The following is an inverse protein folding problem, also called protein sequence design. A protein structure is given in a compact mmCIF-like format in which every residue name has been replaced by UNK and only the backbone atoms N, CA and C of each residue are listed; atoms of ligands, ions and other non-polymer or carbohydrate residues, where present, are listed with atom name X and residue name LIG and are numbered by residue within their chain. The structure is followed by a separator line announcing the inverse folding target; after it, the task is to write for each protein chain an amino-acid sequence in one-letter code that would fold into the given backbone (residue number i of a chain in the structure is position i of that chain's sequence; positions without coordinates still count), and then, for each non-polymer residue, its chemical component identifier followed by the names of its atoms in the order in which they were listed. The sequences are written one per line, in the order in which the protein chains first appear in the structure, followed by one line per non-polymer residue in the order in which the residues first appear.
data_IF_558896190365
#
_entry.id   IF_558896190365
#
_cell.length_a   1.000
_cell.length_b   1.000
_cell.length_c   1.000
_cell.angle_alpha   90.00
_cell.angle_beta   90.00
_cell.angle_gamma   90.00
#
_symmetry.space_group_name_H-M   'P 1'
#
loop_
_entity.id
_entity.type
_entity.pdbx_description
1 polymer ?
#
# COMPACT_ATOMS: atom_id res chain seq x y z
N UNK A 1 -2.99 -17.65 -0.17
CA UNK A 1 -1.38 -18.38 -0.43
C UNK A 1 -1.96 -18.90 -1.16
N UNK A 2 -3.01 -19.54 -1.31
CA UNK A 2 -3.40 -20.55 -2.61
C UNK A 2 -3.53 -20.56 -3.94
N UNK A 3 -4.19 -18.64 -4.08
CA UNK A 3 -4.53 -18.18 -5.21
C UNK A 3 -3.08 -17.48 -5.87
N UNK A 4 -2.21 -17.21 -5.47
CA UNK A 4 -1.12 -16.68 -6.14
C UNK A 4 -0.07 -17.97 -7.23
N UNK A 5 0.21 -18.95 -6.22
CA UNK A 5 0.65 -20.06 -6.57
C UNK A 5 -0.32 -20.89 -7.78
N UNK A 6 -1.67 -20.80 -7.05
CA UNK A 6 -2.30 -21.84 -8.77
C UNK A 6 -2.25 -20.27 -9.82
N UNK A 7 -2.29 -19.00 -9.80
CA UNK A 7 -2.28 -18.98 -11.23
C UNK A 7 -0.86 -18.76 -11.68
N UNK A 8 0.33 -18.93 -10.87
CA UNK A 8 2.02 -19.52 -11.45
C UNK A 8 2.02 -20.85 -12.20
N UNK A 9 1.39 -21.77 -11.37
CA UNK A 9 1.38 -23.01 -12.00
C UNK A 9 0.24 -22.67 -13.16
N UNK A 10 -0.52 -22.15 -13.29
CA UNK A 10 -1.84 -22.23 -14.58
C UNK A 10 -0.85 -21.36 -15.62
N UNK A 11 -0.07 -20.54 -15.45
CA UNK A 11 0.81 -19.78 -16.23
C UNK A 11 2.16 -20.74 -17.12
N UNK A 12 2.59 -21.54 -16.13
CA UNK A 12 3.49 -22.42 -16.36
C UNK A 12 2.78 -23.65 -17.55
N UNK A 13 1.74 -24.12 -16.58
CA UNK A 13 1.21 -25.08 -17.97
C UNK A 13 0.51 -24.19 -19.11
N UNK A 14 0.13 -23.15 -19.36
CA UNK A 14 -0.21 -22.88 -20.09
C UNK A 14 0.98 -21.96 -21.37
N UNK A 15 2.28 -22.02 -20.92
CA UNK A 15 2.87 -21.40 -21.58
C UNK A 15 2.73 -19.80 -21.74
N UNK A 16 2.06 -18.86 -20.75
CA UNK A 16 2.31 -17.91 -20.79
C UNK A 16 2.91 -16.73 -21.37
N UNK A 17 3.32 -16.41 -22.19
CA UNK A 17 4.47 -15.34 -22.64
C UNK A 17 4.96 -14.52 -21.17
N UNK A 18 4.23 -13.73 -20.64
CA UNK A 18 4.65 -13.03 -19.07
C UNK A 18 3.68 -13.00 -18.63
N UNK A 19 4.08 -12.97 -17.15
CA UNK A 19 2.82 -12.62 -15.93
C UNK A 19 3.58 -11.31 -15.16
N UNK A 20 2.55 -10.57 -15.64
CA UNK A 20 3.11 -8.99 -14.72
C UNK A 20 2.42 -9.15 -13.63
N UNK A 21 2.65 -9.54 -12.59
CA UNK A 21 2.27 -9.76 -11.17
C UNK A 21 2.06 -8.26 -10.25
N UNK A 22 0.52 -7.88 -9.39
CA UNK A 22 0.87 -6.86 -9.04
C UNK A 22 1.00 -7.10 -7.88
N UNK A 23 2.36 -7.12 -7.01
CA UNK A 23 2.61 -7.05 -5.38
C UNK A 23 2.38 -5.19 -4.61
N UNK A 24 2.97 -4.87 -3.43
CA UNK A 24 2.65 -3.82 -3.38
C UNK A 24 4.43 -3.52 -2.10
N UNK A 25 4.35 -1.78 -2.41
CA UNK A 25 5.83 -1.32 -1.37
C UNK A 25 5.43 -2.30 -0.09
N UNK A 26 4.55 -2.88 0.48
CA UNK A 26 4.17 -4.05 1.61
C UNK A 26 4.57 -5.22 1.34
N UNK A 27 5.38 -5.48 0.18
CA UNK A 27 5.78 -6.59 0.19
C UNK A 27 7.45 -6.95 0.51
N UNK A 28 7.67 -5.12 0.38
CA UNK A 28 9.62 -5.03 0.61
C UNK A 28 9.68 -5.25 2.13
N UNK A 29 11.03 -5.31 2.61
CA UNK A 29 11.41 -5.54 4.12
C UNK A 29 11.51 -4.16 4.12
N UNK A 30 11.08 -3.42 5.64
CA UNK A 30 11.03 -2.28 5.80
C UNK A 30 12.60 -2.65 6.81
N UNK A 31 13.08 -1.31 5.60
CA UNK A 31 14.75 -0.91 6.59
C UNK A 31 14.44 0.10 7.63
N UNK A 32 15.50 0.15 8.44
CA UNK A 32 15.53 1.24 9.46
C UNK A 32 14.47 2.47 9.15
N UNK A 33 14.38 3.33 10.19
CA UNK A 33 13.49 4.70 9.81
C UNK A 33 14.46 5.42 9.80
N UNK A 34 13.90 5.86 8.73
CA UNK A 34 14.71 7.34 7.71
C UNK A 34 15.93 6.88 6.52
N UNK A 35 16.14 5.32 6.27
CA UNK A 35 16.61 4.84 5.16
C UNK A 35 15.27 4.75 3.66
N UNK A 36 15.88 4.76 2.70
CA UNK A 36 15.27 5.25 1.32
C UNK A 36 14.58 3.78 1.10
N UNK A 37 13.71 3.16 1.06
CA UNK A 37 13.46 2.34 0.31
C UNK A 37 13.26 2.02 -0.86
N UNK A 38 13.50 1.44 -1.84
CA UNK A 38 14.22 0.57 -3.12
C UNK A 38 13.98 -0.91 -3.34
N UNK A 39 14.32 -1.30 -4.42
CA UNK A 39 13.86 -2.23 -4.82
C UNK A 39 14.99 -3.53 -4.55
N UNK A 40 16.26 -2.99 -4.20
CA UNK A 40 17.20 -3.64 -2.96
C UNK A 40 16.89 -4.45 -2.33
N UNK A 41 15.90 -4.16 -1.12
CA UNK A 41 15.48 -4.41 -0.41
C UNK A 41 14.68 -6.18 -0.69
N UNK A 42 14.61 -7.10 0.11
CA UNK A 42 14.06 -8.29 -0.26
C UNK A 42 12.42 -8.59 0.24
N UNK A 43 12.21 -9.09 -0.23
CA UNK A 43 10.94 -9.37 -0.16
C UNK A 43 10.79 -10.45 1.30
N UNK A 44 10.58 -9.99 2.38
CA UNK A 44 10.43 -10.95 3.72
C UNK A 44 9.64 -11.29 4.27
N UNK A 45 8.60 -11.93 4.43
CA UNK A 45 7.36 -12.43 5.18
C UNK A 45 7.86 -12.46 6.79
N UNK A 46 9.08 -12.35 7.07
CA UNK A 46 9.50 -12.34 8.83
C UNK A 46 9.62 -10.92 9.33
N UNK A 47 9.79 -10.48 8.45
CA UNK A 47 10.18 -9.12 9.01
C UNK A 47 8.99 -8.04 8.42
N UNK A 48 8.15 -8.59 8.52
CA UNK A 48 6.67 -7.97 7.96
C UNK A 48 6.06 -7.40 9.03
N UNK A 49 5.71 -5.91 8.53
CA UNK A 49 5.01 -4.94 9.69
C UNK A 49 3.59 -5.63 10.27
N UNK A 50 2.98 -5.86 9.80
CA UNK A 50 1.90 -7.16 9.73
C UNK A 50 1.44 -7.80 8.51
N UNK A 51 0.64 -8.30 9.04
CA UNK A 51 -0.25 -10.06 8.21
C UNK A 51 -0.51 -9.56 6.75
N UNK A 52 -1.21 -8.06 6.02
CA UNK A 52 -0.96 -7.57 5.01
C UNK A 52 0.30 -7.64 4.32
N UNK A 53 1.11 -7.37 4.88
CA UNK A 53 2.43 -7.27 4.76
C UNK A 53 3.15 -8.87 4.23
N UNK A 54 2.94 -9.28 5.20
CA UNK A 54 3.71 -11.21 5.51
C UNK A 54 2.98 -11.69 4.39
N UNK A 55 1.62 -11.20 4.28
CA UNK A 55 0.86 -12.00 3.10
C UNK A 55 1.58 -11.75 1.75
N UNK A 56 1.99 -10.05 1.43
CA UNK A 56 1.82 -9.74 0.21
C UNK A 56 3.50 -10.22 -0.20
N UNK A 57 4.37 -9.98 1.02
CA UNK A 57 5.64 -11.07 0.61
C UNK A 57 5.82 -12.48 0.31
N UNK A 58 4.49 -13.14 1.09
CA UNK A 58 5.12 -14.60 0.52
C UNK A 58 4.34 -14.69 -0.58
N UNK A 59 3.11 -14.14 -0.71
CA UNK A 59 2.56 -14.08 -2.80
C UNK A 59 3.77 -13.71 -3.58
N UNK A 60 4.76 -12.76 -3.54
CA UNK A 60 5.71 -12.41 -4.30
C UNK A 60 6.71 -13.30 -4.23
N UNK A 61 6.85 -14.21 -3.18
CA UNK A 61 7.83 -15.32 -3.29
C UNK A 61 7.30 -16.25 -4.23
N UNK A 62 6.30 -16.52 -4.15
CA UNK A 62 5.47 -17.84 -5.18
C UNK A 62 5.74 -16.93 -6.29
N UNK A 63 5.75 -15.91 -6.52
CA UNK A 63 5.92 -15.92 -8.12
C UNK A 63 7.44 -15.57 -8.78
N UNK A 64 8.35 -15.38 -7.65
CA UNK A 64 9.67 -15.25 -7.85
C UNK A 64 10.18 -16.99 -8.48
N UNK A 65 9.34 -17.87 -7.42
CA UNK A 65 9.31 -19.41 -7.21
C UNK A 65 9.38 -19.92 -8.65
N UNK A 66 8.24 -19.50 -9.06
CA UNK A 66 7.55 -19.49 -10.81
C UNK A 66 8.77 -19.55 -11.40
N UNK A 67 9.45 -17.57 -11.46
CA UNK A 67 10.40 -17.38 -12.50
C UNK A 67 11.73 -18.57 -12.25
N UNK A 68 12.26 -19.01 -11.05
CA UNK A 68 12.39 -20.08 -11.07
C UNK A 68 12.60 -21.35 -11.55
N UNK A 69 11.46 -21.79 -11.57
CA UNK A 69 11.14 -22.57 -13.07
C UNK A 69 10.65 -22.49 -14.17
N UNK A 70 11.27 -21.20 -14.79
CA UNK A 70 11.20 -20.53 -15.94
C UNK A 70 9.87 -19.78 -16.65
N UNK A 71 9.16 -19.13 -15.40
CA UNK A 71 7.99 -18.13 -15.85
C UNK A 71 8.68 -16.80 -15.86
N UNK A 72 8.10 -16.36 -17.16
CA UNK A 72 8.64 -15.16 -17.55
C UNK A 72 7.69 -14.16 -16.43
N UNK A 73 8.12 -13.56 -15.49
CA UNK A 73 7.01 -12.82 -14.50
C UNK A 73 8.09 -11.22 -14.42
N UNK A 74 7.14 -10.55 -13.97
CA UNK A 74 7.75 -9.12 -13.63
C UNK A 74 6.89 -8.85 -12.69
N UNK A 75 7.42 -8.23 -11.36
CA UNK A 75 7.14 -7.64 -10.16
C UNK A 75 6.95 -6.00 -10.13
N UNK A 76 5.44 -5.56 -9.90
CA UNK A 76 5.25 -4.21 -10.00
C UNK A 76 4.82 -3.79 -8.23
N UNK A 77 5.51 -2.87 -7.44
CA UNK A 77 5.09 -2.89 -6.26
C UNK A 77 4.60 -1.21 -6.43
N UNK A 78 3.31 -0.79 -6.44
CA UNK A 78 2.56 -0.07 -5.98
C UNK A 78 2.60 0.30 -4.52
N UNK A 79 3.10 1.87 -4.34
CA UNK A 79 2.40 2.93 -2.64
C UNK A 79 1.10 2.93 -2.88
N UNK A 80 0.47 4.23 -1.83
CA UNK A 80 -0.76 4.59 -1.51
C UNK A 80 -1.56 4.91 -2.88
N UNK A 81 -2.06 3.75 -3.85
CA UNK A 81 -2.67 4.31 -4.62
C UNK A 81 -4.14 5.27 -4.62
N UNK A 82 -3.63 6.50 -5.20
CA UNK A 82 -5.19 7.51 -5.31
C UNK A 82 -5.36 7.76 -6.70
N UNK A 83 -6.96 8.03 -6.80
CA UNK A 83 -7.60 8.48 -8.03
C UNK A 83 -8.43 8.35 -8.71
N UNK A 84 -8.79 8.57 -9.67
CA UNK A 84 -10.36 8.47 -10.46
C UNK A 84 -11.11 7.15 -10.40
N UNK A 85 -12.32 6.96 -10.60
CA UNK A 85 -12.45 5.30 -10.95
C UNK A 85 -12.62 4.51 -9.71
N UNK A 86 -12.75 4.78 -8.16
CA UNK A 86 -13.39 4.11 -7.03
C UNK A 86 -13.86 3.35 -7.11
N UNK A 87 -14.57 3.29 -7.58
CA UNK A 87 -16.01 2.54 -7.31
C UNK A 87 -16.55 1.46 -6.71
N UNK A 88 -15.06 0.62 -6.08
CA UNK A 88 -15.34 -0.02 -5.29
C UNK A 88 -15.63 0.36 -3.80
N UNK A 89 -14.97 1.97 -3.95
CA UNK A 89 -14.81 2.49 -2.70
C UNK A 89 -13.38 1.98 -1.69
N UNK A 90 -12.10 2.08 -2.21
CA UNK A 90 -10.99 2.09 -1.21
C UNK A 90 -11.10 2.78 0.44
N UNK A 91 -10.10 2.07 0.70
CA UNK A 91 -10.00 3.06 2.17
C UNK A 91 -9.73 4.72 2.06
N UNK A 92 -9.10 4.84 0.68
CA UNK A 92 -8.86 6.17 0.79
C UNK A 92 -9.78 7.27 0.27
N UNK A 93 -10.63 6.34 -0.74
CA UNK A 93 -12.28 6.96 -1.39
C UNK A 93 -13.16 7.55 -0.17
N UNK A 94 -12.97 6.67 0.85
CA UNK A 94 -13.73 6.64 2.06
C UNK A 94 -13.09 7.33 2.51
N UNK A 95 -12.06 8.19 3.19
CA UNK A 95 -11.63 8.53 4.23
C UNK A 95 -12.01 10.04 3.56
N UNK A 96 -11.64 10.20 2.02
CA UNK A 96 -12.35 11.33 1.21
C UNK A 96 -13.88 11.88 1.25
N UNK A 97 -14.77 10.84 1.08
CA UNK A 97 -15.73 10.88 1.26
C UNK A 97 -16.27 11.49 2.73
N UNK A 98 -15.76 10.80 3.39
CA UNK A 98 -15.97 11.16 5.07
C UNK A 98 -15.34 12.63 5.46
N UNK A 99 -14.53 13.21 4.88
CA UNK A 99 -13.95 14.52 5.21
C UNK A 99 -14.29 15.37 4.51
N UNK A 100 -15.03 15.21 3.34
CA UNK A 100 -16.00 15.86 2.98
C UNK A 100 -17.25 16.37 3.44
N UNK A 101 -17.73 14.86 4.13
CA UNK A 101 -19.22 15.36 4.88
C UNK A 101 -18.95 15.22 6.30
N UNK A 102 -17.59 15.81 6.69
CA UNK A 102 -17.43 16.53 7.99
C UNK A 102 -17.56 15.37 8.92
N UNK A 103 -17.08 14.62 8.74
CA UNK A 103 -17.52 12.87 9.38
C UNK A 103 -16.33 12.66 10.28
N UNK A 104 -15.15 13.47 9.60
CA UNK A 104 -13.64 13.22 10.62
C UNK A 104 -13.28 14.43 11.18
N UNK A 105 -13.79 13.72 12.95
CA UNK A 105 -13.28 14.87 13.97
C UNK A 105 -11.43 15.15 14.38
N UNK A 106 -11.15 13.80 13.86
CA UNK A 106 -9.63 13.61 14.42
C UNK A 106 -8.99 12.88 13.17
N UNK A 107 -7.47 13.58 12.81
CA UNK A 107 -6.58 13.04 12.55
C UNK A 107 -5.31 12.89 12.88
N UNK A 108 -4.60 11.64 12.21
CA UNK A 108 -3.15 11.62 13.08
C UNK A 108 -2.13 12.09 12.15
N UNK A 109 -1.22 12.16 12.69
CA UNK A 109 0.13 13.02 12.45
C UNK A 109 0.44 11.45 11.38
N UNK A 110 1.63 11.84 10.09
CA UNK A 110 2.13 10.86 9.60
C UNK A 110 2.33 11.44 7.72
N UNK A 111 3.19 10.48 7.49
CA UNK A 111 3.36 11.00 5.98
C UNK A 111 3.41 9.26 5.02
N UNK A 112 2.77 9.44 3.87
CA UNK A 112 2.58 8.40 3.22
C UNK A 112 2.99 8.61 1.96
N UNK A 113 3.83 7.81 0.80
CA UNK A 113 3.75 8.11 -0.31
C UNK A 113 2.65 7.30 -1.24
N UNK A 114 1.99 8.43 -2.06
CA UNK A 114 0.54 8.28 -2.93
C UNK A 114 1.55 8.41 -4.85
N UNK A 115 0.73 7.10 -5.35
CA UNK A 115 0.78 7.09 -6.49
C UNK A 115 -0.91 7.67 -7.48
N UNK A 116 -0.97 7.94 -8.84
CA UNK A 116 -1.98 8.23 -9.34
C UNK A 116 -2.10 6.66 -10.19
N UNK A 117 -3.51 6.21 -9.79
CA UNK A 117 -3.95 4.87 -10.53
C UNK A 117 -3.16 5.13 -11.60
N UNK A 118 -3.71 6.07 -12.70
CA UNK A 118 -3.15 6.01 -14.03
C UNK A 118 -2.06 5.88 -13.90
N UNK A 119 -0.85 6.45 -13.37
CA UNK A 119 0.69 6.36 -13.29
C UNK A 119 0.80 4.85 -13.32
N UNK A 120 0.20 3.98 -12.40
CA UNK A 120 0.14 2.57 -11.69
C UNK A 120 0.17 1.83 -13.26
N UNK A 121 -1.11 2.04 -13.94
CA UNK A 121 -1.90 1.36 -14.77
C UNK A 121 -0.54 1.90 -16.03
N UNK A 122 -0.16 2.79 -16.37
CA UNK A 122 1.02 2.81 -17.02
C UNK A 122 2.20 2.50 -16.67
N UNK A 123 2.47 2.40 -15.63
CA UNK A 123 3.49 1.32 -14.72
C UNK A 123 3.62 -0.21 -15.27
N UNK A 124 2.43 -0.42 -15.43
CA UNK A 124 1.91 -2.24 -15.43
C UNK A 124 2.27 -2.43 -16.72
N UNK A 125 1.95 -1.50 -17.98
CA UNK A 125 2.23 -1.85 -19.23
C UNK A 125 3.92 -1.68 -19.82
N UNK A 126 4.52 -0.58 -18.73
CA UNK A 126 5.74 -0.61 -19.54
C UNK A 126 6.86 -1.58 -18.88
N UNK A 127 6.45 -2.25 -17.19
CA UNK A 127 6.77 -3.46 -16.94
C UNK A 127 6.52 -4.43 -17.89
N UNK A 128 5.40 -4.66 -18.07
CA UNK A 128 5.02 -6.06 -19.43
C UNK A 128 5.80 -5.81 -20.33
N UNK A 129 6.33 -4.81 -21.08
CA UNK A 129 7.36 -4.49 -22.11
C UNK A 129 8.64 -4.07 -22.09
N UNK A 130 8.76 -3.83 -20.86
CA UNK A 130 10.41 -3.60 -20.59
C UNK A 130 10.65 -3.78 -19.65
N UNK A 131 10.14 -4.72 -18.55
CA UNK A 131 10.51 -5.40 -17.43
C UNK A 131 11.59 -6.36 -17.70
N UNK A 132 12.28 -6.47 -17.07
CA UNK A 132 13.41 -7.80 -16.82
C UNK A 132 12.44 -8.57 -15.91
N UNK A 133 12.75 -10.13 -16.50
CA UNK A 133 12.15 -11.11 -15.71
C UNK A 133 12.78 -11.50 -14.46
N UNK A 134 12.07 -11.68 -13.89
CA UNK A 134 12.47 -11.47 -12.43
C UNK A 134 12.66 -10.36 -11.39
N UNK A 135 12.75 -9.41 -12.00
CA UNK A 135 12.68 -7.69 -11.47
C UNK A 135 11.56 -7.27 -10.83
N UNK A 136 11.88 -6.27 -9.87
CA UNK A 136 10.25 -5.86 -9.34
C UNK A 136 10.91 -4.69 -9.52
N UNK A 137 9.68 -3.68 -9.36
CA UNK A 137 9.98 -2.06 -9.83
C UNK A 137 8.83 -1.42 -9.10
N UNK A 138 9.11 -0.19 -8.29
CA UNK A 138 8.04 0.32 -7.02
C UNK A 138 7.74 1.17 -8.18
N UNK A 139 6.33 1.16 -7.98
CA UNK A 139 5.49 2.48 -8.41
C UNK A 139 5.41 3.51 -7.39
N UNK A 140 5.88 4.41 -7.04
CA UNK A 140 6.18 5.60 -6.59
C UNK A 140 5.47 6.73 -7.09
N UNK A 141 4.82 7.65 -6.42
CA UNK A 141 4.28 8.91 -6.98
C UNK A 141 5.03 9.98 -5.75
N UNK A 142 4.18 10.40 -5.23
CA UNK A 142 5.06 11.85 -4.28
C UNK A 142 4.67 11.21 -2.76
N UNK A 143 5.63 11.17 -1.74
CA UNK A 143 5.52 11.46 -0.44
C UNK A 143 4.93 13.00 0.46
N UNK A 144 3.47 12.55 0.33
CA UNK A 144 2.70 13.54 1.29
C UNK A 144 2.43 13.31 2.90
N UNK A 145 2.45 14.12 3.48
CA UNK A 145 1.69 14.62 5.13
C UNK A 145 0.69 14.25 5.14
N UNK A 146 -0.06 13.52 6.24
CA UNK A 146 -1.47 13.76 6.65
C UNK A 146 -1.89 15.23 6.48
N UNK A 147 -1.35 16.16 7.07
CA UNK A 147 -1.52 17.47 7.11
C UNK A 147 -1.50 18.03 5.37
N UNK A 148 -0.60 17.87 5.12
CA UNK A 148 -0.74 18.52 3.30
C UNK A 148 -1.85 17.90 2.30
N UNK A 149 -1.95 16.51 2.71
CA UNK A 149 -3.01 15.84 2.27
C UNK A 149 -4.59 16.51 2.85
N UNK A 150 -4.59 16.64 3.70
CA UNK A 150 -5.72 18.00 4.59
C UNK A 150 -6.29 19.09 3.67
N UNK A 151 -5.14 19.61 3.59
CA UNK A 151 -5.03 21.11 2.94
C UNK A 151 -5.15 20.49 1.47
N UNK A 152 -4.67 20.18 0.67
CA UNK A 152 -5.42 19.62 -0.69
C UNK A 152 -6.48 19.42 -0.41
N UNK A 153 -7.43 18.80 0.11
CA UNK A 153 -8.46 18.47 -0.05
C UNK A 153 -9.60 19.61 0.32
N UNK A 154 -9.19 20.26 1.61
CA UNK A 154 -9.93 21.93 1.59
C UNK A 154 -9.39 22.58 0.53
N UNK A 155 -8.33 22.79 -0.12
CA UNK A 155 -8.37 23.77 -1.45
C UNK A 155 -9.71 23.17 -2.32
N UNK A 156 -9.85 22.08 -2.79
CA UNK A 156 -10.46 21.64 -4.15
C UNK A 156 -12.11 21.68 -3.09
N UNK A 157 -12.41 21.45 -2.79
CA UNK A 157 -13.73 21.16 -1.37
C UNK A 157 -14.15 22.64 -0.43
N UNK A 158 -13.33 23.13 -0.19
CA UNK A 158 -13.59 24.16 0.72
C UNK A 158 -14.39 23.78 1.81
N UNK A 159 -13.92 22.54 2.72
CA UNK A 159 -14.00 21.80 3.65
C UNK A 159 -13.24 21.99 4.62
N UNK A 160 -13.24 22.75 5.57
CA UNK A 160 -12.20 22.45 6.85
C UNK A 160 -11.47 21.19 7.34
N UNK A 161 -10.31 21.18 7.44
CA UNK A 161 -9.80 20.22 8.06
C UNK A 161 -10.10 19.63 9.47
N UNK A 162 -10.00 18.52 10.25
CA UNK A 162 -10.57 18.04 11.21
C UNK A 162 -9.15 19.09 12.25
N UNK A 163 -10.06 19.59 13.55
CA UNK A 163 -9.25 20.76 14.50
C UNK A 163 -8.29 19.99 15.23
N UNK A 164 -8.62 18.65 15.71
CA UNK A 164 -8.10 17.57 16.65
C UNK A 164 -6.75 16.85 16.31
N UNK A 165 -5.92 17.15 15.88
CA UNK A 165 -4.48 16.47 15.44
C UNK A 165 -4.69 15.52 17.09
N UNK A 166 -4.63 14.01 16.78
CA UNK A 166 -4.28 13.19 17.93
C UNK A 166 -2.94 12.22 17.77
N UNK A 167 -2.25 12.60 19.22
CA UNK A 167 -1.12 12.38 19.11
C UNK A 167 -0.88 10.54 18.65
N UNK A 168 0.08 10.19 18.41
CA UNK A 168 0.73 8.51 17.88
C UNK A 168 0.52 7.91 19.08
N UNK A 169 0.61 8.52 20.03
CA UNK A 169 1.17 7.42 21.14
C UNK A 169 -0.71 7.00 21.92
N UNK A 170 -1.33 8.41 21.99
CA UNK A 170 -2.90 7.71 22.26
C UNK A 170 -3.64 7.31 21.48
N UNK A 171 -3.67 7.34 19.86
CA UNK A 171 -3.38 6.17 19.03
C UNK A 171 -3.50 4.80 18.87
N UNK A 172 -2.07 4.53 19.31
CA UNK A 172 -1.56 3.14 19.53
C UNK A 172 -1.92 3.03 20.51
N UNK A 173 -2.75 3.20 22.26
CA UNK A 173 -3.47 2.66 23.49
C UNK A 173 -4.86 2.87 22.71
N UNK A 174 -5.56 3.11 22.03
CA UNK A 174 -6.92 3.45 21.48
C UNK A 174 -7.15 2.01 20.59
N UNK A 175 -6.21 2.00 19.88
CA UNK A 175 -6.27 0.60 18.73
C UNK A 175 -5.43 -0.07 19.75
N UNK A 176 -5.27 -0.55 20.67
CA UNK A 176 -4.90 -1.54 21.94
C UNK A 176 -6.16 -2.01 22.42
N UNK A 177 -7.10 -1.36 22.89
CA UNK A 177 -8.35 -1.71 23.26
C UNK A 177 -9.68 -1.67 22.69
N UNK A 178 -9.03 -1.43 21.18
CA UNK A 178 -10.39 -1.46 20.60
C UNK A 178 -11.00 -2.78 20.67
N UNK A 179 -10.49 -4.38 20.33
CA UNK A 179 -11.31 -5.57 20.68
C UNK A 179 -12.39 -5.48 21.74
N UNK A 180 -12.35 -4.17 22.57
CA UNK A 180 -13.46 -4.03 23.76
C UNK A 180 -14.56 -3.05 23.43
N UNK A 181 -14.03 -2.02 22.53
CA UNK A 181 -15.07 -1.42 22.17
C UNK A 181 -15.94 -1.67 21.27
N UNK A 182 -15.41 -2.31 20.41
CA UNK A 182 -15.96 -3.46 19.55
C UNK A 182 -17.07 -4.22 19.35
N UNK A 183 -17.35 -4.81 20.38
CA UNK A 183 -19.00 -5.29 20.71
C UNK A 183 -20.08 -4.20 21.18
N UNK A 184 -19.61 -3.09 21.08
CA UNK A 184 -20.67 -2.03 21.34
C UNK A 184 -20.78 -1.21 20.38
N UNK A 185 -20.46 -0.88 19.58
CA UNK A 185 -20.42 -0.25 18.29
C UNK A 185 -20.11 -0.66 16.69
N UNK A 186 -21.23 -0.89 16.05
CA UNK A 186 -21.61 -1.76 14.94
C UNK A 186 -20.49 -0.69 13.40
N UNK A 187 -19.84 0.18 14.30
CA UNK A 187 -18.92 0.81 13.13
C UNK A 187 -17.55 0.26 13.14
N UNK A 188 -17.39 -0.33 11.30
CA UNK A 188 -15.78 -0.28 11.64
C UNK A 188 -14.74 0.92 11.50
N UNK A 189 -13.61 0.48 12.20
CA UNK A 189 -12.51 0.91 12.43
C UNK A 189 -12.26 1.45 11.44
N UNK A 190 -11.72 3.46 11.86
CA UNK A 190 -11.33 3.62 11.00
C UNK A 190 -9.57 4.06 11.11
N UNK A 191 -9.14 3.48 12.42
CA UNK A 191 -7.55 3.66 12.90
C UNK A 191 -7.56 2.21 13.57
N UNK A 192 -6.93 1.56 11.84
CA UNK A 192 -6.84 -0.16 12.58
C UNK A 192 -5.05 0.16 13.16
N UNK A 193 -4.54 -1.01 14.32
CA UNK A 193 -3.35 -0.77 14.54
C UNK A 193 -2.42 -0.56 12.84
N UNK A 194 -2.78 -1.86 12.14
CA UNK A 194 -1.66 -1.76 10.75
C UNK A 194 -2.20 -0.05 10.64
N UNK A 195 -3.00 0.61 10.13
CA UNK A 195 -2.79 2.19 9.43
C UNK A 195 -2.34 2.83 10.33
N UNK A 196 -2.59 2.91 11.58
CA UNK A 196 -1.72 3.42 12.59
C UNK A 196 -0.28 3.27 12.13
N UNK A 197 0.38 2.16 12.04
CA UNK A 197 1.95 1.34 12.05
C UNK A 197 2.20 1.81 10.70
N UNK A 198 1.35 2.28 9.06
CA UNK A 198 2.03 2.55 8.68
C UNK A 198 2.06 4.06 7.94
N UNK A 199 0.84 4.94 8.95
CA UNK A 199 1.28 5.97 8.43
C UNK A 199 2.51 7.30 9.49
N UNK A 200 3.15 5.79 10.73
CA UNK A 200 4.27 6.36 11.27
C UNK A 200 5.47 5.41 11.14
N UNK A 201 5.29 4.58 9.75
CA UNK A 201 5.99 3.65 9.17
C UNK A 201 6.76 4.40 8.25
N UNK A 202 8.34 4.11 7.83
CA UNK A 202 9.15 4.63 7.14
C UNK A 202 8.86 4.80 5.66
N UNK A 203 8.23 6.35 5.04
CA UNK A 203 7.64 6.40 3.94
C UNK A 203 8.61 7.63 2.87
N UNK A 204 10.06 7.18 2.51
CA UNK A 204 10.93 7.88 1.92
C UNK A 204 11.00 6.33 0.93
N UNK A 205 10.70 6.23 -0.23
CA UNK A 205 10.57 5.82 -1.10
C UNK A 205 11.42 6.29 -2.78
N UNK A 206 11.89 5.17 -2.96
CA UNK A 206 12.96 5.51 -4.32
C UNK A 206 12.25 4.77 -5.50
N UNK A 207 11.98 5.31 -6.56
CA UNK A 207 11.40 4.94 -7.84
C UNK A 207 12.28 4.87 -9.19
N UNK A 208 13.64 5.35 -8.98
CA UNK A 208 14.88 5.54 -9.81
C UNK A 208 15.05 4.35 -10.70
N UNK A 209 14.68 3.28 -9.92
CA UNK A 209 14.50 1.51 -11.59
C UNK A 209 13.59 1.58 -12.49
N UNK A 210 12.68 2.59 -11.86
CA UNK A 210 11.10 2.31 -12.50
C UNK A 210 10.94 3.30 -13.77
#
# INVERSE_FOLDING_TARGET
MAGTRNVVEACLRAGVRRLVYTSSIHAIAEPPHGTVIDETFPFDPDRAIGEYDSSKAQATLEVLQGVKQGLDAVIVCPTGVIGPYDYKLSEMGQLFIDFVKKKLKVYIDGAYDYVDVRDVAIGHILACEKGRTGESYILSGERITTEDLMLMIKEITAVRPPRFKMPIWLAKIIATFTPLYYSLTETKPRFTKYSIRTLTSNSTISCHKA
#
